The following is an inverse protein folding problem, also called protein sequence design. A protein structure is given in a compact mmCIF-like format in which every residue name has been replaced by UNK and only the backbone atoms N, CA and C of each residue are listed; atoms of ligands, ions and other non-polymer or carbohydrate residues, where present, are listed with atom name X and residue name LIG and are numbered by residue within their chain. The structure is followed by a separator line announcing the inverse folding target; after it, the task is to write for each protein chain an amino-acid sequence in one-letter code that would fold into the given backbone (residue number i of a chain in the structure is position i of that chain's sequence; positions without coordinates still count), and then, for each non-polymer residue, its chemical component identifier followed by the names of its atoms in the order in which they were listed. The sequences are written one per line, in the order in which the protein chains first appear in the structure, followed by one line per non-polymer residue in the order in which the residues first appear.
data_IF_287961316197
#
_entry.id   IF_287961316197
#
_cell.length_a   1.000
_cell.length_b   1.000
_cell.length_c   1.000
_cell.angle_alpha   90.00
_cell.angle_beta   90.00
_cell.angle_gamma   90.00
#
_symmetry.space_group_name_H-M   'P 1'
#
loop_
_entity.id
_entity.type
_entity.pdbx_description
1 polymer ?
#
# COMPACT_ATOMS: atom_id res chain seq x y z
N UNK A 1 49.52 15.14 15.20
CA UNK A 1 48.90 13.89 15.43
C UNK A 1 47.86 13.90 15.91
N UNK A 2 47.51 15.61 16.58
CA UNK A 2 46.36 16.28 17.13
C UNK A 2 44.93 16.18 15.92
N UNK A 3 45.33 16.34 14.54
CA UNK A 3 44.23 16.87 13.77
C UNK A 3 44.04 15.31 13.16
N UNK A 4 44.04 14.26 13.07
CA UNK A 4 43.71 13.11 13.04
C UNK A 4 42.14 12.43 14.06
N UNK A 5 42.54 12.49 15.18
CA UNK A 5 41.85 12.45 16.08
C UNK A 5 40.87 13.25 15.89
N UNK A 6 40.53 14.58 15.52
CA UNK A 6 39.66 15.19 16.04
C UNK A 6 38.22 14.91 14.45
N UNK A 7 38.96 14.22 13.19
CA UNK A 7 38.19 13.99 12.43
C UNK A 7 37.27 12.89 12.49
N UNK A 8 38.44 11.90 12.92
CA UNK A 8 37.69 10.08 13.32
C UNK A 8 36.67 10.33 14.27
N UNK A 9 36.71 11.43 15.49
CA UNK A 9 35.43 11.83 16.75
C UNK A 9 34.49 12.52 15.77
N UNK A 10 34.56 13.45 14.95
CA UNK A 10 33.31 13.84 14.38
C UNK A 10 32.58 13.04 13.71
N UNK A 11 33.52 12.07 12.92
CA UNK A 11 32.75 10.96 11.91
C UNK A 11 31.65 10.20 12.78
N UNK A 12 32.57 9.30 13.52
CA UNK A 12 32.04 8.79 14.81
C UNK A 12 30.41 9.55 15.72
N UNK A 13 30.83 10.39 16.08
CA UNK A 13 29.48 11.40 16.45
C UNK A 13 28.35 11.54 15.31
N UNK A 14 28.60 11.76 13.73
CA UNK A 14 27.65 11.51 13.00
C UNK A 14 26.76 10.47 12.51
N UNK A 15 27.81 9.11 12.68
CA UNK A 15 27.08 8.19 12.29
C UNK A 15 26.70 7.31 13.82
N UNK A 16 26.89 7.86 14.89
CA UNK A 16 25.78 7.40 15.88
C UNK A 16 24.91 8.15 16.20
N UNK A 17 24.90 9.82 15.91
CA UNK A 17 24.15 10.40 15.71
C UNK A 17 22.64 10.18 14.54
N UNK A 18 23.12 9.28 13.61
CA UNK A 18 22.30 9.09 12.38
C UNK A 18 21.79 7.54 12.79
N UNK A 19 22.60 6.49 13.36
CA UNK A 19 22.04 5.37 13.78
C UNK A 19 20.96 5.81 15.12
N UNK A 20 21.25 6.73 15.93
CA UNK A 20 20.18 6.96 17.42
C UNK A 20 18.73 7.54 16.53
N UNK A 21 18.80 8.37 15.36
CA UNK A 21 17.79 9.05 15.16
C UNK A 21 16.45 7.66 14.12
N UNK A 22 17.33 6.71 13.44
CA UNK A 22 16.66 5.76 12.96
C UNK A 22 16.37 5.12 14.07
N UNK A 23 16.95 4.62 14.70
CA UNK A 23 16.68 3.86 15.98
C UNK A 23 15.25 4.80 16.94
N UNK A 24 15.48 5.69 17.48
CA UNK A 24 14.59 6.37 18.21
C UNK A 24 13.37 6.29 17.44
N UNK A 25 12.89 6.02 15.73
CA UNK A 25 12.11 6.81 15.28
C UNK A 25 11.37 4.79 15.14
N UNK A 26 12.12 4.07 14.69
CA UNK A 26 11.49 2.52 15.08
C UNK A 26 10.98 2.38 16.83
N UNK A 27 11.79 2.69 16.92
CA UNK A 27 10.94 2.53 18.68
C UNK A 27 9.94 3.50 18.99
N UNK A 28 9.89 4.44 18.44
CA UNK A 28 8.84 5.37 19.09
C UNK A 28 7.37 5.15 18.21
N UNK A 29 7.84 4.41 16.99
CA UNK A 29 6.53 3.96 16.38
C UNK A 29 6.41 2.41 16.69
N UNK A 30 6.95 1.42 17.21
CA UNK A 30 7.19 0.38 17.47
C UNK A 30 6.43 0.58 19.23
N UNK A 31 7.04 1.30 19.78
CA UNK A 31 6.79 1.41 21.48
C UNK A 31 5.44 2.26 22.06
N UNK A 32 4.16 2.46 20.93
CA UNK A 32 3.11 2.95 21.02
C UNK A 32 1.79 1.91 21.11
N UNK A 33 2.35 0.68 20.90
CA UNK A 33 0.59 -0.30 20.70
C UNK A 33 1.34 -0.76 22.10
N UNK A 34 0.16 -0.28 23.52
CA UNK A 34 0.22 -1.30 24.09
C UNK A 34 -0.46 -2.89 24.62
N UNK A 35 0.14 -3.27 25.21
CA UNK A 35 -0.77 -4.86 25.24
C UNK A 35 -2.42 -4.24 25.09
N UNK A 36 -2.81 -3.65 25.13
CA UNK A 36 -4.33 -3.26 25.36
C UNK A 36 -4.36 -2.94 23.88
N UNK A 37 -4.06 -2.39 23.06
CA UNK A 37 -4.32 -2.22 21.61
C UNK A 37 -4.56 -3.29 20.67
N UNK A 38 -2.73 -3.88 20.98
CA UNK A 38 -2.58 -5.14 20.58
C UNK A 38 -3.97 -6.05 20.69
N UNK A 39 -4.26 -6.46 21.79
CA UNK A 39 -5.52 -7.64 22.02
C UNK A 39 -6.31 -6.65 21.61
N UNK A 40 -6.92 -5.68 21.36
CA UNK A 40 -8.00 -5.23 20.30
C UNK A 40 -8.08 -5.57 19.21
N UNK A 41 -7.00 -5.24 18.75
CA UNK A 41 -6.97 -5.70 17.18
C UNK A 41 -6.62 -7.32 16.93
N UNK A 42 -5.97 -8.14 17.65
CA UNK A 42 -6.39 -9.65 17.95
C UNK A 42 -7.70 -9.99 17.81
N UNK A 43 -8.73 -9.29 18.57
CA UNK A 43 -9.69 -9.63 19.16
C UNK A 43 -10.88 -8.65 18.00
N UNK A 44 -10.76 -7.57 17.11
CA UNK A 44 -11.37 -7.92 15.91
C UNK A 44 -11.27 -8.49 14.55
N UNK A 45 -9.71 -9.07 14.61
CA UNK A 45 -9.43 -9.37 13.20
C UNK A 45 -10.06 -10.90 13.67
N UNK A 46 -10.46 -11.73 14.71
CA UNK A 46 -10.88 -12.75 15.11
C UNK A 46 -12.65 -12.64 14.56
N UNK A 47 -13.11 -11.59 14.90
CA UNK A 47 -14.36 -11.49 15.13
C UNK A 47 -14.80 -11.26 13.27
N UNK A 48 -13.74 -10.56 12.36
CA UNK A 48 -14.22 -10.42 11.07
C UNK A 48 -13.82 -11.44 10.37
N UNK A 49 -12.90 -12.10 10.62
CA UNK A 49 -12.68 -13.97 10.36
C UNK A 49 -14.25 -14.94 10.56
N UNK A 50 -14.39 -14.88 11.69
CA UNK A 50 -15.95 -15.43 12.05
C UNK A 50 -16.71 -15.07 11.25
N UNK A 51 -17.30 -13.72 10.82
CA UNK A 51 -18.24 -13.37 10.04
C UNK A 51 -18.11 -13.28 8.36
N UNK A 52 -16.98 -13.75 7.78
CA UNK A 52 -16.24 -14.02 7.00
C UNK A 52 -17.14 -15.58 6.07
N UNK A 53 -17.88 -15.34 4.65
CA UNK A 53 -18.64 -16.44 4.45
C UNK A 53 -17.44 -17.48 3.78
N UNK A 54 -17.59 -18.79 4.53
CA UNK A 54 -16.70 -19.68 4.27
C UNK A 54 -16.28 -19.77 2.59
N UNK A 55 -17.61 -19.62 2.08
CA UNK A 55 -17.21 -19.99 0.61
C UNK A 55 -17.35 -18.42 -0.47
N UNK A 56 -17.12 -17.77 0.50
CA UNK A 56 -16.61 -16.29 -0.16
C UNK A 56 -15.07 -16.41 -0.86
N UNK A 57 -13.97 -16.61 -1.07
CA UNK A 57 -12.76 -16.57 -1.26
C UNK A 57 -13.02 -17.68 -2.57
N UNK A 58 -13.34 -19.06 -2.32
CA UNK A 58 -13.92 -19.24 -3.56
C UNK A 58 -14.63 -19.08 -4.90
N UNK A 59 -15.92 -18.60 -4.45
CA UNK A 59 -16.41 -17.80 -5.86
C UNK A 59 -15.92 -16.89 -5.67
N UNK A 60 -15.12 -15.77 -5.47
CA UNK A 60 -14.63 -15.22 -6.03
C UNK A 60 -12.96 -15.27 -6.54
N UNK A 61 -12.58 -16.63 -6.18
CA UNK A 61 -11.41 -16.95 -7.20
C UNK A 61 -12.46 -18.00 -8.22
N UNK A 62 -13.46 -18.66 -8.38
CA UNK A 62 -14.32 -19.19 -9.62
C UNK A 62 -14.38 -18.00 -10.56
N UNK A 63 -14.70 -16.66 -10.15
CA UNK A 63 -15.31 -15.89 -11.07
C UNK A 63 -13.76 -15.26 -11.77
N UNK A 64 -12.74 -14.73 -10.87
CA UNK A 64 -11.65 -14.51 -11.91
C UNK A 64 -11.45 -15.53 -12.46
N UNK A 65 -11.03 -17.08 -12.68
CA UNK A 65 -11.02 -18.18 -13.76
C UNK A 65 -11.99 -17.87 -14.47
N UNK A 66 -13.56 -17.86 -14.26
CA UNK A 66 -14.28 -18.12 -15.69
C UNK A 66 -13.78 -16.53 -16.51
N UNK A 67 -13.70 -15.59 -16.24
CA UNK A 67 -13.20 -14.30 -16.48
C UNK A 67 -11.86 -14.17 -17.58
N UNK A 68 -10.39 -15.27 -17.04
CA UNK A 68 -10.04 -15.35 -17.82
C UNK A 68 -9.67 -16.09 -18.88
N UNK A 69 -11.24 -17.27 -18.68
CA UNK A 69 -11.73 -18.20 -19.57
C UNK A 69 -12.55 -17.16 -20.87
N UNK A 70 -13.09 -15.86 -20.40
CA UNK A 70 -13.78 -14.71 -21.21
C UNK A 70 -15.19 -14.95 -20.79
N UNK A 71 -15.63 -15.51 -19.50
CA UNK A 71 -16.56 -14.84 -19.07
C UNK A 71 -16.54 -14.02 -17.80
N UNK A 72 -16.78 -12.80 -18.05
CA UNK A 72 -16.68 -11.70 -17.27
C UNK A 72 -18.40 -11.50 -16.44
N UNK A 73 -19.42 -11.84 -16.39
CA UNK A 73 -20.43 -12.10 -15.82
C UNK A 73 -20.53 -12.03 -14.00
N UNK A 74 -19.41 -13.05 -14.11
CA UNK A 74 -19.38 -13.38 -12.52
C UNK A 74 -18.99 -12.33 -11.48
N UNK A 75 -17.26 -12.00 -12.45
CA UNK A 75 -16.58 -11.10 -11.87
C UNK A 75 -16.98 -9.52 -11.78
N UNK A 76 -17.68 -9.49 -13.19
CA UNK A 76 -18.29 -8.25 -12.90
C UNK A 76 -19.57 -7.77 -11.62
N UNK A 77 -20.08 -8.81 -11.55
CA UNK A 77 -21.25 -9.39 -10.21
C UNK A 77 -20.45 -8.56 -9.40
N UNK A 78 -19.02 -9.15 -8.76
CA UNK A 78 -18.69 -9.23 -7.40
C UNK A 78 -18.10 -7.85 -7.61
N UNK A 79 -17.42 -7.15 -8.53
CA UNK A 79 -16.99 -5.66 -8.50
C UNK A 79 -18.11 -5.02 -8.59
N UNK A 80 -19.14 -5.03 -8.82
CA UNK A 80 -20.39 -4.06 -8.49
C UNK A 80 -20.70 -4.34 -7.23
N UNK A 81 -21.04 -5.38 -6.98
CA UNK A 81 -21.06 -5.77 -5.44
C UNK A 81 -20.09 -5.17 -4.03
N UNK A 82 -19.22 -4.89 -4.79
CA UNK A 82 -18.02 -4.59 -3.78
C UNK A 82 -17.67 -2.75 -3.77
N UNK A 83 -18.31 -2.05 -4.98
CA UNK A 83 -17.96 -0.96 -5.36
C UNK A 83 -19.55 0.18 -4.82
N UNK A 84 -19.37 0.14 -3.52
CA UNK A 84 -19.87 1.08 -2.28
C UNK A 84 -19.19 2.41 -2.46
N UNK A 85 -20.00 3.24 -2.54
CA UNK A 85 -20.08 4.83 -2.01
C UNK A 85 -19.64 4.87 -0.33
N UNK A 86 -18.52 4.91 0.15
CA UNK A 86 -18.47 5.39 1.27
C UNK A 86 -18.71 6.12 2.11
N UNK A 87 -19.31 6.52 3.16
CA UNK A 87 -19.63 8.00 4.12
C UNK A 87 -17.69 8.94 3.91
N UNK A 88 -18.39 10.19 3.75
CA UNK A 88 -17.14 10.78 4.00
C UNK A 88 -17.19 11.62 5.35
N UNK A 89 -16.10 12.48 5.69
CA UNK A 89 -16.06 13.37 6.66
C UNK A 89 -16.39 14.58 6.09
N UNK A 90 -16.99 15.40 7.11
CA UNK A 90 -17.85 16.75 6.99
C UNK A 90 -16.73 17.57 6.68
N UNK A 91 -15.71 17.17 7.23
CA UNK A 91 -14.09 18.47 6.68
C UNK A 91 -13.95 18.08 5.67
N UNK A 92 -13.66 16.89 4.83
CA UNK A 92 -13.22 16.87 3.52
C UNK A 92 -14.35 17.05 2.27
N UNK A 93 -14.09 17.47 1.63
CA UNK A 93 -14.84 18.33 -0.49
C UNK A 93 -13.79 16.91 -0.94
N UNK A 94 -14.63 15.93 -1.34
CA UNK A 94 -14.59 15.24 -2.87
C UNK A 94 -14.48 15.96 -4.78
N UNK A 95 -13.82 15.39 -5.29
CA UNK A 95 -14.06 16.09 -6.70
C UNK A 95 -13.62 14.80 -7.45
N UNK A 96 -14.31 14.58 -8.71
CA UNK A 96 -13.15 14.44 -9.64
C UNK A 96 -12.45 15.03 -10.44
N UNK A 97 -11.27 14.75 -10.49
CA UNK A 97 -10.26 15.72 -11.49
C UNK A 97 -9.85 14.86 -12.62
N UNK A 98 -10.59 13.84 -13.03
CA UNK A 98 -10.46 13.01 -14.27
C UNK A 98 -11.38 12.11 -14.21
N UNK A 99 -11.69 11.41 -15.52
CA UNK A 99 -12.45 10.28 -15.39
C UNK A 99 -12.32 9.33 -14.31
N UNK A 100 -10.66 8.89 -13.76
CA UNK A 100 -9.92 8.21 -12.79
C UNK A 100 -9.88 8.13 -11.66
N UNK A 101 -9.89 9.70 -11.27
CA UNK A 101 -9.39 10.15 -10.13
C UNK A 101 -9.73 11.02 -9.11
N UNK A 102 -9.92 10.60 -8.38
CA UNK A 102 -10.86 11.50 -7.34
C UNK A 102 -9.70 11.89 -6.21
N UNK A 103 -9.88 13.56 -6.35
CA UNK A 103 -9.03 14.24 -5.04
C UNK A 103 -9.77 14.37 -4.43
N UNK A 104 -9.25 14.26 -2.64
CA UNK A 104 -9.51 14.10 -1.20
C UNK A 104 -9.27 15.69 -0.85
N UNK A 105 -9.71 16.63 -0.31
CA UNK A 105 -8.70 17.60 0.13
C UNK A 105 -9.67 18.66 1.36
N UNK A 106 -9.17 18.53 1.98
CA UNK A 106 -9.36 19.61 3.44
C UNK A 106 -10.34 20.47 3.07
N UNK A 107 -11.16 20.91 3.95
CA UNK A 107 -12.20 22.11 3.28
C UNK A 107 -11.45 23.67 4.20
N UNK A 108 -10.57 23.37 5.23
CA UNK A 108 -10.18 24.42 5.69
C UNK A 108 -8.83 24.92 4.95
N UNK A 109 -8.69 23.98 4.11
CA UNK A 109 -7.26 24.11 3.45
C UNK A 109 -6.82 24.06 1.83
N UNK A 110 -8.27 24.67 1.22
CA UNK A 110 -8.40 24.73 -0.01
C UNK A 110 -7.07 25.40 -0.88
N UNK A 111 -6.94 26.71 -0.56
CA UNK A 111 -5.94 27.39 -1.05
C UNK A 111 -4.43 27.25 -0.51
N UNK A 112 -4.36 25.94 0.23
CA UNK A 112 -3.20 25.77 0.72
C UNK A 112 -2.54 25.01 -0.02
N UNK A 113 -1.01 25.26 -0.60
CA UNK A 113 -0.10 24.03 -0.98
C UNK A 113 0.17 22.95 -0.50
N UNK A 114 -0.31 22.01 -0.30
CA UNK A 114 -0.37 20.74 0.68
C UNK A 114 1.08 19.18 0.21
N UNK A 115 1.26 18.83 1.01
CA UNK A 115 1.86 17.59 0.37
C UNK A 115 0.91 16.73 -0.14
N UNK A 116 1.14 15.60 -0.85
CA UNK A 116 0.09 14.76 -1.53
C UNK A 116 0.25 13.21 -1.60
N UNK A 117 -0.51 12.62 -1.02
CA UNK A 117 -0.33 11.20 -1.47
C UNK A 117 -1.38 10.62 -2.48
N UNK A 118 -0.88 9.83 -3.22
CA UNK A 118 -1.81 8.97 -4.64
C UNK A 118 -1.51 8.10 -3.92
N UNK A 119 -3.11 7.20 -3.79
CA UNK A 119 -3.32 5.96 -3.44
C UNK A 119 -3.87 5.03 -4.14
N UNK A 120 -3.15 3.64 -4.23
CA UNK A 120 -3.70 2.84 -5.35
C UNK A 120 -4.53 1.58 -4.50
N UNK A 121 -5.58 1.19 -4.39
CA UNK A 121 -6.12 0.85 -4.15
C UNK A 121 -5.75 -0.68 -4.08
N UNK A 122 -6.13 -1.82 -2.69
CA UNK A 122 -5.80 -3.25 -3.28
C UNK A 122 -7.08 -3.82 -4.33
N UNK A 123 -7.29 -5.35 -4.08
CA UNK A 123 -8.05 -6.69 -4.59
C UNK A 123 -7.15 -7.27 -5.42
N UNK A 124 -5.80 -7.63 -6.00
CA UNK A 124 -5.50 -8.28 -6.56
C UNK A 124 -5.43 -7.56 -7.99
N UNK A 125 -5.11 -6.66 -8.16
CA UNK A 125 -5.29 -6.04 -9.65
C UNK A 125 -6.95 -6.63 -10.24
N UNK A 126 -7.31 -6.76 -9.66
CA UNK A 126 -8.90 -7.70 -10.45
C UNK A 126 -9.73 -7.24 -9.54
N UNK A 127 -10.22 -6.46 -8.53
CA UNK A 127 -11.17 -6.19 -7.45
C UNK A 127 -10.66 -4.35 -7.76
N UNK A 128 -11.46 -4.21 -6.72
CA UNK A 128 -11.53 -2.96 -5.98
C UNK A 128 -11.51 -1.94 -7.28
N UNK A 129 -11.58 -0.32 -6.43
CA UNK A 129 -11.88 0.99 -6.98
C UNK A 129 -11.66 2.13 -6.36
N UNK A 130 -11.64 3.46 -6.52
CA UNK A 130 -11.80 4.46 -5.70
C UNK A 130 -12.71 4.63 -4.79
N UNK A 131 -14.18 4.08 -4.74
CA UNK A 131 -14.62 3.83 -3.83
C UNK A 131 -14.20 2.72 -2.38
N UNK A 132 -13.45 1.57 -2.94
CA UNK A 132 -12.94 0.64 -1.95
C UNK A 132 -12.41 1.29 -0.89
N UNK A 133 -11.05 2.16 -1.30
CA UNK A 133 -10.06 2.89 -0.54
C UNK A 133 -10.67 4.11 0.21
N UNK A 134 -11.48 4.68 -0.66
CA UNK A 134 -12.27 5.50 -0.38
C UNK A 134 -12.33 6.45 1.66
N UNK A 135 -12.84 5.60 2.22
CA UNK A 135 -12.42 5.14 4.04
C UNK A 135 -11.51 5.87 3.98
N UNK A 136 -10.05 4.99 4.01
CA UNK A 136 -8.41 5.61 4.13
C UNK A 136 -8.58 7.28 3.64
N UNK A 137 -8.56 7.29 2.26
CA UNK A 137 -8.59 8.47 1.63
C UNK A 137 -8.92 9.86 2.24
N UNK A 138 -10.33 9.40 2.66
CA UNK A 138 -11.15 10.40 3.53
C UNK A 138 -10.36 10.70 4.86
N UNK A 139 -9.91 9.61 5.61
CA UNK A 139 -9.42 9.74 6.83
C UNK A 139 -7.96 10.72 6.71
N UNK A 140 -7.02 10.15 5.84
CA UNK A 140 -5.88 11.43 5.50
C UNK A 140 -6.11 12.45 4.75
N UNK A 141 -7.14 12.58 4.46
CA UNK A 141 -7.17 14.25 3.89
C UNK A 141 -8.01 14.60 5.11
N UNK A 142 -8.83 14.06 5.89
CA UNK A 142 -9.36 14.68 7.29
C UNK A 142 -8.22 15.11 7.93
N UNK A 143 -7.29 14.44 8.47
CA UNK A 143 -6.16 15.62 8.97
C UNK A 143 -5.75 16.32 9.09
N UNK A 144 -6.05 17.21 7.72
CA UNK A 144 -5.64 18.61 7.28
C UNK A 144 -4.26 19.11 6.84
N UNK A 145 -3.44 17.96 6.92
CA UNK A 145 -2.34 17.59 6.15
C UNK A 145 -1.73 17.37 5.03
N UNK A 146 -2.31 17.23 4.39
CA UNK A 146 -2.36 16.30 2.90
C UNK A 146 -3.18 16.30 2.15
N UNK A 147 -3.50 16.23 0.19
CA UNK A 147 -4.49 15.84 0.05
C UNK A 147 -3.97 14.69 -0.54
N UNK A 148 -5.32 13.58 -1.26
CA UNK A 148 -5.12 12.56 -1.52
C UNK A 148 -5.88 12.38 -2.53
N UNK A 149 -5.55 12.17 -3.69
CA UNK A 149 -5.98 11.29 -4.81
C UNK A 149 -5.64 9.65 -5.08
N UNK A 150 -7.09 9.12 -4.74
CA UNK A 150 -7.11 8.02 -5.28
C UNK A 150 -7.27 7.57 -7.09
N UNK A 151 -6.84 6.41 -7.41
CA UNK A 151 -6.72 6.21 -8.83
C UNK A 151 -7.59 5.01 -9.33
N UNK A 152 -8.43 5.43 -10.08
CA UNK A 152 -8.96 3.68 -10.10
C UNK A 152 -8.07 3.17 -11.58
N UNK A 153 -7.70 2.48 -11.40
CA UNK A 153 -6.51 1.90 -12.86
C UNK A 153 -7.31 0.95 -13.24
N UNK A 154 -6.59 0.73 -14.64
CA UNK A 154 -7.51 -0.51 -14.98
C UNK A 154 -7.26 -2.00 -14.38
N UNK A 155 -8.07 -2.92 -14.57
CA UNK A 155 -7.73 -4.12 -13.79
C UNK A 155 -7.98 -5.54 -14.68
N UNK A 156 -7.87 -6.18 -14.13
CA UNK A 156 -6.72 -8.00 -14.96
C UNK A 156 -8.22 -8.71 -14.74
N UNK A 157 -8.91 -9.62 -15.39
CA UNK A 157 -7.89 -9.72 -16.27
C UNK A 157 -8.42 -9.53 -17.88
N UNK A 158 -9.63 -8.41 -17.94
CA UNK A 158 -9.26 -7.55 -19.22
C UNK A 158 -8.13 -6.50 -19.65
N UNK A 159 -7.64 -6.16 -18.58
CA UNK A 159 -6.21 -5.26 -18.79
C UNK A 159 -5.18 -5.80 -18.28
N UNK A 160 -4.49 -6.75 -18.13
CA UNK A 160 -3.50 -7.30 -17.22
C UNK A 160 -2.63 -6.23 -17.81
N UNK A 161 -1.29 -6.97 -16.91
CA UNK A 161 0.00 -6.29 -16.48
C UNK A 161 0.70 -5.83 -18.28
N UNK A 162 0.92 -4.91 -18.79
CA UNK A 162 1.42 -3.56 -17.73
C UNK A 162 0.36 -2.34 -17.63
N UNK A 163 -0.86 -3.12 -18.21
CA UNK A 163 -1.88 -1.39 -18.07
C UNK A 163 -2.04 -1.06 -17.19
N UNK A 164 -2.94 -1.45 -16.00
CA UNK A 164 -2.50 -0.91 -14.23
C UNK A 164 -1.71 -0.25 -14.10
N UNK A 165 0.01 -0.36 -14.73
CA UNK A 165 1.38 0.28 -14.04
C UNK A 165 0.83 1.69 -14.77
N UNK A 166 0.77 1.06 -16.35
CA UNK A 166 0.86 2.07 -16.87
C UNK A 166 0.06 3.47 -16.32
N UNK A 167 -1.40 2.92 -16.00
CA UNK A 167 -2.26 4.18 -15.52
C UNK A 167 -1.74 4.72 -14.31
N UNK A 168 -1.19 4.01 -13.26
CA UNK A 168 -0.26 5.00 -12.61
C UNK A 168 0.88 5.58 -12.45
N UNK A 169 1.69 5.78 -13.20
CA UNK A 169 2.91 6.31 -13.98
C UNK A 169 1.88 7.39 -14.54
N UNK A 170 1.19 7.18 -15.34
CA UNK A 170 0.35 8.24 -16.09
C UNK A 170 -0.35 9.41 -15.07
N UNK A 171 -0.99 9.07 -14.02
CA UNK A 171 -1.03 9.80 -12.50
C UNK A 171 -0.24 10.43 -11.96
N UNK A 172 0.71 9.59 -11.75
CA UNK A 172 1.82 10.69 -10.94
C UNK A 172 2.42 12.16 -12.24
N UNK A 173 2.48 11.12 -13.62
CA UNK A 173 2.49 12.76 -14.06
C UNK A 173 2.17 13.55 -14.49
N UNK A 174 0.15 13.41 -13.88
CA UNK A 174 -0.83 14.25 -14.49
C UNK A 174 -0.78 15.25 -13.19
N UNK A 175 -0.42 14.32 -11.98
CA UNK A 175 -0.44 15.38 -10.39
C UNK A 175 0.59 16.38 -10.71
N UNK A 176 1.95 16.10 -11.05
CA UNK A 176 3.48 16.92 -11.49
C UNK A 176 2.84 17.90 -12.18
N UNK A 177 1.91 17.52 -13.49
CA UNK A 177 2.09 18.74 -14.64
C UNK A 177 0.78 19.66 -13.97
N UNK A 178 -0.16 19.12 -12.93
CA UNK A 178 -1.47 19.99 -12.78
C UNK A 178 -1.26 20.36 -10.98
N UNK A 179 -0.09 20.53 -10.73
CA UNK A 179 0.30 20.64 -9.40
C UNK A 179 -0.36 21.98 -8.62
N UNK A 180 0.27 22.90 -9.62
CA UNK A 180 -0.18 23.90 -9.24
C UNK A 180 -2.08 24.42 -9.12
N UNK A 181 -3.09 24.04 -9.70
CA UNK A 181 -4.04 23.79 -10.04
C UNK A 181 -4.38 22.98 -9.23
N UNK A 182 -3.86 21.75 -8.51
CA UNK A 182 -4.45 20.77 -7.75
C UNK A 182 -4.15 21.59 -6.27
N UNK A 183 -3.25 22.46 -6.14
CA UNK A 183 -2.68 22.71 -4.91
C UNK A 183 -1.49 22.05 -4.34
N UNK A 184 -0.74 21.31 -4.61
CA UNK A 184 -0.07 20.47 -4.54
C UNK A 184 1.11 20.69 -4.66
N UNK A 185 2.27 20.33 -3.23
CA UNK A 185 3.60 20.38 -3.46
C UNK A 185 4.25 19.27 -4.19
N UNK A 186 4.68 19.25 -5.13
CA UNK A 186 5.36 18.48 -5.78
C UNK A 186 7.25 17.37 -5.24
N UNK A 187 7.37 18.44 -4.15
CA UNK A 187 8.47 18.30 -3.63
C UNK A 187 7.97 16.58 -2.53
N UNK A 188 6.70 17.01 -2.23
CA UNK A 188 6.30 15.90 -1.31
C UNK A 188 5.32 15.21 -1.67
N UNK A 189 6.01 14.09 -3.17
CA UNK A 189 4.44 13.47 -3.24
C UNK A 189 4.79 11.76 -2.58
N UNK A 190 3.54 11.55 -2.15
CA UNK A 190 4.23 9.84 -1.61
C UNK A 190 3.02 9.17 -2.36
N UNK A 191 3.53 7.96 -3.36
CA UNK A 191 2.71 6.95 -3.56
C UNK A 191 2.13 6.06 -2.44
N UNK A 192 1.09 5.16 -2.50
CA UNK A 192 0.77 4.42 -1.59
C UNK A 192 0.14 3.28 -2.06
N UNK A 193 -0.13 2.52 -0.92
CA UNK A 193 -1.13 1.26 -1.75
C UNK A 193 -1.22 0.33 -0.86
N UNK A 194 -2.36 -0.75 -0.75
CA UNK A 194 -3.02 -1.62 0.01
C UNK A 194 -2.90 -3.18 -0.96
N UNK A 195 -1.67 -4.03 -0.45
CA UNK A 195 -1.58 -5.53 -1.34
C UNK A 195 -1.25 -5.47 -2.78
N UNK A 196 -2.09 -5.54 -3.98
CA UNK A 196 -1.84 -5.22 -5.18
C UNK A 196 -1.50 -3.69 -5.24
N UNK A 197 -2.38 -3.06 -4.61
CA UNK A 197 -1.65 -1.01 -4.73
C UNK A 197 -0.34 -1.13 -4.39
N UNK A 198 0.14 -1.44 -3.44
CA UNK A 198 1.11 -1.66 -3.07
C UNK A 198 2.60 -2.07 -3.70
N UNK A 199 1.97 -3.15 -4.61
CA UNK A 199 2.78 -3.51 -5.81
C UNK A 199 3.05 -2.42 -6.75
N UNK A 200 1.84 -2.13 -6.82
CA UNK A 200 1.88 -1.02 -8.18
C UNK A 200 2.82 0.23 -7.68
N UNK A 201 2.26 0.55 -6.22
CA UNK A 201 3.24 1.61 -5.92
C UNK A 201 4.78 1.17 -5.14
N UNK A 202 5.27 0.37 -5.83
CA UNK A 202 6.79 -0.03 -5.41
C UNK A 202 6.89 0.00 -7.41
N UNK A 203 6.34 -0.55 -8.04
CA UNK A 203 6.53 -0.77 -9.55
C UNK A 203 6.52 0.87 -10.19
N UNK A 204 5.91 1.82 -9.44
CA UNK A 204 5.40 2.84 -10.25
C UNK A 204 6.61 3.96 -9.71
N UNK A 205 7.41 3.68 -8.62
CA UNK A 205 8.38 4.33 -8.02
C UNK A 205 10.10 4.01 -8.49
N UNK A 206 9.89 2.66 -9.50
CA UNK A 206 10.75 1.87 -9.81
C UNK A 206 11.29 2.63 -11.24
N UNK A 207 10.07 2.80 -11.86
CA UNK A 207 9.76 3.21 -13.35
C UNK A 207 10.71 4.19 -13.41
N UNK A 208 11.33 4.28 -14.60
CA UNK A 208 12.13 5.35 -15.60
C UNK A 208 11.48 7.03 -15.37
N UNK A 209 10.54 6.69 -15.86
CA UNK A 209 9.07 8.24 -15.63
C UNK A 209 9.17 8.95 -14.11
N UNK A 210 9.44 7.89 -13.34
CA UNK A 210 8.85 8.36 -11.92
C UNK A 210 9.99 8.33 -11.09
N UNK A 211 11.24 7.39 -11.22
CA UNK A 211 12.57 7.83 -10.83
C UNK A 211 12.57 9.19 -10.16
N UNK A 212 12.52 9.30 -8.98
CA UNK A 212 13.54 11.03 -8.30
C UNK A 212 11.73 12.01 -8.33
N UNK A 213 11.03 11.12 -8.52
CA UNK A 213 9.94 12.25 -8.90
C UNK A 213 9.10 12.63 -7.29
N UNK A 214 9.16 11.32 -6.54
CA UNK A 214 8.31 10.07 -5.42
C UNK A 214 8.95 10.75 -4.18
N UNK A 215 8.62 11.41 -3.31
CA UNK A 215 9.48 11.54 -1.91
C UNK A 215 9.62 10.43 -1.15
N UNK A 216 8.27 9.56 -1.15
CA UNK A 216 8.14 8.53 -0.24
C UNK A 216 6.96 7.28 -0.40
N UNK A 217 7.23 6.32 -0.07
CA UNK A 217 6.46 5.25 -0.41
C UNK A 217 5.53 4.86 0.96
N UNK A 218 4.04 4.77 0.85
CA UNK A 218 3.12 4.29 2.08
C UNK A 218 2.63 2.77 1.85
N UNK A 219 3.18 1.35 2.20
CA UNK A 219 2.90 0.14 1.87
C UNK A 219 2.01 -0.32 3.06
N UNK A 220 0.84 -0.94 2.62
CA UNK A 220 0.14 -1.48 3.35
C UNK A 220 0.32 -3.36 3.33
N UNK A 221 0.79 -4.16 4.05
CA UNK A 221 0.84 -5.46 3.17
C UNK A 221 0.73 -6.08 2.29
N UNK A 222 2.27 -5.36 1.19
CA UNK A 222 1.99 -5.01 -0.43
C UNK A 222 2.13 -6.33 -0.88
N UNK A 223 2.28 -7.09 -2.03
CA UNK A 223 2.38 -8.08 -2.56
C UNK A 223 3.85 -7.91 -3.26
N UNK A 224 4.81 -8.25 -2.87
CA UNK A 224 6.16 -7.96 -3.70
C UNK A 224 6.26 -9.05 -4.56
N UNK A 225 6.02 -10.16 -4.54
CA UNK A 225 6.36 -11.16 -5.74
C UNK A 225 4.59 -11.80 -6.20
N UNK A 226 4.46 -11.78 -7.10
CA UNK A 226 3.21 -12.34 -7.69
C UNK A 226 3.03 -13.94 -8.16
N UNK A 227 3.75 -14.72 -7.14
CA UNK A 227 3.57 -16.21 -7.03
C UNK A 227 3.89 -16.93 -5.64
N UNK A 228 3.37 -18.04 -5.60
CA UNK A 228 3.58 -18.26 -4.43
C UNK A 228 5.52 -19.10 -4.08
N UNK A 229 6.30 -18.10 -3.22
CA UNK A 229 7.40 -18.03 -2.85
C UNK A 229 8.05 -19.35 -2.19
N UNK A 230 6.74 -20.19 -1.38
CA UNK A 230 7.69 -21.28 -0.64
C UNK A 230 7.63 -20.70 0.74
N UNK A 231 7.58 -19.37 1.19
CA UNK A 231 7.74 -18.76 2.18
C UNK A 231 6.83 -19.57 3.09
N UNK A 232 7.17 -19.76 4.91
CA UNK A 232 6.47 -20.10 6.04
C UNK A 232 4.45 -19.50 6.44
N UNK A 233 5.06 -17.98 5.69
CA UNK A 233 3.42 -17.54 6.05
C UNK A 233 2.34 -18.00 4.53
N UNK A 234 2.87 -18.24 4.00
CA UNK A 234 2.24 -19.11 2.70
C UNK A 234 1.66 -20.61 3.20
N UNK A 235 2.42 -21.04 4.02
CA UNK A 235 2.01 -22.31 4.62
C UNK A 235 0.93 -22.38 5.93
N UNK A 236 1.23 -21.65 6.74
CA UNK A 236 0.87 -21.08 7.79
C UNK A 236 -0.46 -20.48 7.51
N UNK A 237 -0.74 -19.18 6.78
CA UNK A 237 -2.15 -18.45 6.61
C UNK A 237 -2.79 -18.80 5.37
N UNK A 238 -1.97 -19.73 4.27
CA UNK A 238 -2.73 -19.60 2.92
C UNK A 238 -4.08 -20.48 3.36
N UNK A 239 -5.04 -20.55 4.20
CA UNK A 239 -6.19 -20.71 4.37
C UNK A 239 -7.00 -20.05 5.64
N UNK A 240 -8.48 -19.64 5.50
CA UNK A 240 -8.82 -18.98 6.35
C UNK A 240 -8.53 -17.39 7.33
N UNK A 241 -7.72 -17.04 6.95
CA UNK A 241 -6.41 -15.79 7.61
C UNK A 241 -7.29 -14.39 6.74
N UNK A 242 -8.15 -14.72 6.12
CA UNK A 242 -8.67 -13.13 4.84
C UNK A 242 -7.96 -13.37 3.68
N UNK A 243 -6.67 -13.36 3.58
CA UNK A 243 -6.57 -13.83 2.17
C UNK A 243 -6.05 -15.39 1.66
N UNK A 244 -7.11 -16.16 0.93
CA UNK A 244 -5.92 -17.66 1.03
C UNK A 244 -5.35 -17.84 -0.28
N UNK A 245 -4.30 -18.66 -0.12
CA UNK A 245 -3.37 -19.05 -1.29
C UNK A 245 -3.88 -19.11 -2.84
N UNK A 246 -5.31 -20.03 -2.79
CA UNK A 246 -5.97 -19.89 -3.89
C UNK A 246 -6.84 -19.06 -4.25
N UNK A 247 -7.07 -17.68 -3.99
CA UNK A 247 -7.36 -17.12 -4.31
C UNK A 247 -6.05 -15.71 -4.86
N UNK A 248 -5.38 -16.14 -4.15
CA UNK A 248 -4.20 -15.28 -4.14
C UNK A 248 -3.20 -15.60 -5.46
N UNK A 249 -3.13 -17.47 -6.04
CA UNK A 249 -3.24 -17.62 -7.17
C UNK A 249 -3.68 -17.19 -8.21
N UNK A 250 -4.80 -17.21 -8.07
CA UNK A 250 -6.16 -16.68 -9.34
C UNK A 250 -5.43 -14.82 -9.70
N UNK A 251 -5.20 -14.33 -8.81
CA UNK A 251 -4.87 -13.16 -8.59
C UNK A 251 -3.74 -12.51 -9.70
N UNK A 252 -2.60 -13.60 -8.86
CA UNK A 252 -1.73 -13.78 -9.73
C UNK A 252 -2.00 -13.74 -11.44
N UNK A 253 -2.40 -14.92 -11.61
CA UNK A 253 -2.81 -15.53 -12.47
C UNK A 253 -3.17 -14.83 -13.79
N UNK A 254 -4.16 -13.85 -13.01
CA UNK A 254 -5.14 -12.79 -13.93
C UNK A 254 -4.26 -11.83 -14.35
N UNK A 255 -3.67 -11.15 -13.42
CA UNK A 255 -2.56 -10.33 -13.62
C UNK A 255 -1.26 -10.31 -14.38
N UNK A 256 -1.05 -11.44 -14.60
CA UNK A 256 0.28 -12.20 -15.33
C UNK A 256 -0.35 -12.68 -16.80
N UNK A 257 -1.06 -12.48 -17.10
CA UNK A 257 -2.02 -13.49 -18.23
C UNK A 257 -1.21 -13.73 -19.79
N UNK A 258 -0.32 -12.46 -19.56
CA UNK A 258 0.37 -12.57 -20.81
C UNK A 258 1.71 -12.34 -20.70
N UNK A 259 2.30 -12.37 -19.29
CA UNK A 259 3.91 -11.84 -19.17
C UNK A 259 4.48 -12.99 -17.97
N UNK A 260 5.49 -12.50 -17.93
CA UNK A 260 6.06 -13.52 -16.68
C UNK A 260 6.26 -12.94 -15.59
N UNK A 261 5.30 -13.79 -14.69
CA UNK A 261 5.55 -13.60 -12.66
C UNK A 261 6.54 -13.26 -12.13
N UNK A 262 8.03 -13.77 -12.39
CA UNK A 262 9.08 -13.60 -11.89
C UNK A 262 9.76 -12.56 -13.11
N UNK A 263 9.38 -10.95 -13.64
CA UNK A 263 9.63 -10.27 -14.02
C UNK A 263 9.79 -9.37 -13.12
N UNK A 264 10.83 -8.65 -12.92
CA UNK A 264 10.98 -7.89 -11.41
C UNK A 264 9.88 -6.34 -11.75
N UNK A 265 9.38 -5.78 -12.78
CA UNK A 265 8.50 -4.90 -12.49
C UNK A 265 7.27 -5.56 -12.13
N UNK A 266 7.16 -6.80 -11.92
CA UNK A 266 5.55 -7.71 -11.40
C UNK A 266 5.66 -7.70 -9.71
N UNK A 267 7.23 -8.54 -9.98
CA UNK A 267 7.52 -9.37 -8.56
C UNK A 267 9.12 -8.07 -8.45
N UNK A 268 8.34 -6.99 -7.96
CA UNK A 268 9.32 -6.06 -7.13
C UNK A 268 10.41 -6.49 -6.09
N UNK A 269 10.06 -7.46 -5.44
CA UNK A 269 10.72 -8.38 -4.11
C UNK A 269 12.06 -8.96 -5.13
N UNK A 270 11.97 -9.48 -6.23
CA UNK A 270 13.67 -10.15 -7.15
C UNK A 270 14.26 -8.53 -7.84
N UNK A 271 13.85 -7.66 -7.85
CA UNK A 271 14.58 -6.28 -8.30
C UNK A 271 16.04 -6.54 -7.53
N UNK A 272 17.06 -5.81 -8.21
CA UNK A 272 18.24 -6.10 -7.48
C UNK A 272 18.31 -4.83 -6.22
N UNK A 273 19.77 -5.42 -5.53
CA UNK A 273 19.59 -4.50 -3.93
C UNK A 273 19.87 -2.93 -4.89
N UNK A 274 20.62 -2.70 -5.74
CA UNK A 274 21.30 -1.14 -6.46
C UNK A 274 19.70 -0.66 -6.56
N UNK A 275 18.44 -1.25 -7.63
CA UNK A 275 17.21 -1.18 -7.63
C UNK A 275 16.32 -0.77 -6.71
N UNK A 276 16.22 -1.40 -5.72
CA UNK A 276 16.13 -1.74 -3.93
C UNK A 276 16.34 -0.42 -3.56
N UNK A 277 17.76 0.00 -3.16
CA UNK A 277 18.23 1.25 -2.95
C UNK A 277 18.25 2.59 -3.24
N UNK A 278 17.42 2.44 -4.60
CA UNK A 278 17.39 3.56 -5.52
C UNK A 278 15.91 3.95 -5.06
N UNK A 279 15.05 3.51 -4.34
CA UNK A 279 13.96 3.56 -3.96
C UNK A 279 13.39 4.32 -2.82
N UNK A 280 12.45 5.39 -2.68
CA UNK A 280 12.46 6.66 -1.71
C UNK A 280 12.54 6.14 -0.39
N UNK A 281 12.18 6.80 0.78
CA UNK A 281 12.30 6.41 1.89
C UNK A 281 10.93 5.51 2.15
N UNK A 282 10.38 4.42 2.75
CA UNK A 282 9.30 4.00 2.68
C UNK A 282 8.61 3.48 4.25
N UNK A 283 7.68 3.63 4.46
CA UNK A 283 6.93 2.77 5.23
C UNK A 283 6.00 1.81 4.72
N UNK A 284 6.55 0.66 4.91
CA UNK A 284 5.27 -0.60 5.33
C UNK A 284 4.68 -0.93 6.51
N UNK A 285 3.42 -1.21 6.80
CA UNK A 285 2.61 -1.69 7.41
C UNK A 285 1.80 -3.22 7.34
N UNK A 286 2.94 -4.27 8.13
CA UNK A 286 2.42 -5.79 7.67
C UNK A 286 1.30 -6.13 8.70
N UNK A 287 0.33 -7.10 8.37
CA UNK A 287 0.05 -7.88 9.45
C UNK A 287 0.61 -9.06 9.52
N UNK A 288 0.17 -9.76 10.82
CA UNK A 288 1.13 -10.91 11.24
C UNK A 288 0.58 -12.10 10.71
N UNK A 289 -0.48 -11.85 10.90
CA UNK A 289 -1.47 -13.49 10.33
C UNK A 289 -1.52 -13.18 8.57
N UNK A 290 -1.16 -13.00 7.65
CA UNK A 290 -1.05 -12.80 6.26
C UNK A 290 -0.27 -13.66 5.26
N UNK A 291 -0.86 -14.40 4.80
CA UNK A 291 0.12 -15.20 3.35
C UNK A 291 1.36 -14.39 2.78
N UNK A 292 0.87 -12.94 3.07
CA UNK A 292 1.89 -11.89 2.52
C UNK A 292 3.58 -11.42 3.45
N UNK A 293 3.49 -11.65 4.66
CA UNK A 293 3.94 -11.29 5.52
C UNK A 293 5.20 -11.73 4.91
N UNK A 294 5.99 -12.71 5.31
CA UNK A 294 6.96 -13.04 4.89
C UNK A 294 7.98 -12.88 3.86
N UNK A 295 7.15 -12.49 2.48
CA UNK A 295 7.78 -11.87 1.10
C UNK A 295 7.94 -10.34 1.84
N UNK A 296 7.22 -9.84 2.08
CA UNK A 296 7.35 -8.80 2.54
C UNK A 296 8.25 -8.23 3.81
N UNK A 297 8.65 -9.18 4.44
CA UNK A 297 9.63 -8.62 5.29
C UNK A 297 10.91 -9.01 4.62
N UNK A 298 11.40 -9.96 3.83
CA UNK A 298 13.11 -10.19 2.90
C UNK A 298 12.62 -8.77 2.13
N UNK A 299 11.49 -8.33 1.35
CA UNK A 299 11.41 -6.97 0.52
C UNK A 299 12.39 -6.07 1.77
N UNK A 300 11.89 -5.72 3.02
CA UNK A 300 12.09 -4.77 4.17
C UNK A 300 13.25 -4.79 4.21
N UNK A 301 13.98 -6.15 4.79
CA UNK A 301 15.56 -6.29 4.89
C UNK A 301 16.38 -6.42 3.93
N UNK A 302 15.82 -6.01 2.59
CA UNK A 302 17.13 -5.94 1.41
C UNK A 302 17.04 -4.02 1.25
N UNK A 303 15.72 -3.39 1.59
CA UNK A 303 15.71 -2.19 1.64
C UNK A 303 16.63 -1.41 2.69
N UNK A 304 16.39 -1.96 3.65
CA UNK A 304 17.33 -1.40 4.94
C UNK A 304 16.93 -0.25 5.47
N UNK A 305 18.24 0.40 5.89
CA UNK A 305 17.76 1.91 6.62
C UNK A 305 16.52 2.81 5.66
N UNK A 306 16.56 2.42 4.43
CA UNK A 306 15.48 3.65 4.02
C UNK A 306 13.65 2.83 4.26
N UNK A 307 13.76 1.63 4.67
CA UNK A 307 12.81 1.08 5.34
C UNK A 307 11.79 1.20 6.58
N UNK A 308 11.02 1.91 7.51
CA UNK A 308 10.23 1.24 8.31
C UNK A 308 9.45 0.47 8.07
N UNK A 309 9.44 -0.86 8.98
CA UNK A 309 8.71 -1.62 8.59
C UNK A 309 8.05 -1.82 9.90
N UNK A 310 6.58 -2.22 10.66
CA UNK A 310 5.66 -1.99 11.44
C UNK A 310 4.92 -3.36 11.27
N UNK A 311 4.73 -4.51 11.89
CA UNK A 311 4.33 -5.27 11.72
C UNK A 311 3.04 -5.41 13.11
N UNK A 312 1.99 -5.20 12.70
CA UNK A 312 0.41 -4.99 13.38
C UNK A 312 0.15 -6.61 14.23
N UNK A 313 0.08 -6.88 15.34
CA UNK A 313 0.18 -8.28 15.64
C UNK A 313 -1.45 -8.44 16.09
N UNK A 314 -1.75 -9.85 15.52
CA UNK A 314 -2.95 -10.16 16.01
C UNK A 314 -3.75 -9.77 14.93
N UNK A 315 -3.57 -9.61 13.95
CA UNK A 315 -3.90 -8.70 12.73
C UNK A 315 -3.77 -9.78 11.72
N UNK A 316 -4.96 -9.47 10.11
CA UNK A 316 -5.08 -10.34 9.29
C UNK A 316 -4.99 -9.31 8.17
N UNK A 317 -5.00 -9.38 6.84
CA UNK A 317 -5.13 -8.82 5.47
C UNK A 317 -6.57 -8.25 5.57
N UNK A 318 -6.40 -7.11 4.82
CA UNK A 318 -7.65 -6.08 4.39
C UNK A 318 -7.93 -4.83 5.22
N UNK A 319 -7.44 -5.07 6.66
CA UNK A 319 -7.54 -4.17 7.42
C UNK A 319 -8.10 -2.83 7.11
N UNK A 320 -7.09 -2.29 5.82
CA UNK A 320 -7.42 -0.51 5.20
C UNK A 320 -8.93 -0.40 4.74
N UNK A 321 -9.01 -2.01 3.65
CA UNK A 321 -10.13 -1.48 3.13
C UNK A 321 -11.44 -2.50 3.28
N UNK A 322 -11.21 -3.38 4.47
CA UNK A 322 -13.18 -3.98 4.88
C UNK A 322 -12.98 -3.85 6.16
N UNK A 323 -13.99 -2.76 6.57
CA UNK A 323 -14.41 -2.70 7.72
C UNK A 323 -14.24 -4.29 9.14
N UNK A 324 -14.38 -3.87 10.03
CA UNK A 324 -14.21 -4.89 11.23
C UNK A 324 -12.78 -4.86 11.79
N UNK A 325 -11.88 -4.25 11.44
CA UNK A 325 -10.50 -4.24 12.12
C UNK A 325 -10.56 -3.30 12.17
N UNK A 326 -10.99 -1.91 12.97
CA UNK A 326 -11.11 -0.87 12.94
C UNK A 326 -9.91 0.05 13.97
N UNK A 327 -9.12 -0.87 14.93
CA UNK A 327 -8.15 -0.18 15.82
C UNK A 327 -6.77 -0.48 14.93
N UNK A 328 -6.62 -1.49 14.02
CA UNK A 328 -5.91 -1.34 13.14
C UNK A 328 -5.66 -0.53 12.05
N UNK A 329 -7.22 -0.26 11.47
CA UNK A 329 -6.97 0.34 10.62
C UNK A 329 -6.86 2.40 11.04
N UNK A 330 -7.32 2.25 11.99
CA UNK A 330 -7.24 3.98 13.09
C UNK A 330 -5.82 4.15 12.96
N UNK A 331 -4.75 2.89 13.94
CA UNK A 331 -3.50 2.76 14.05
C UNK A 331 -2.79 3.33 12.65
N UNK A 332 -2.91 2.38 11.84
CA UNK A 332 -2.72 3.04 9.90
C UNK A 332 -2.44 4.53 9.43
N UNK A 333 -3.52 4.91 9.88
CA UNK A 333 -3.92 6.13 9.69
C UNK A 333 -2.77 6.81 10.01
N UNK A 334 -2.67 7.29 11.66
CA UNK A 334 -2.18 7.48 12.73
C UNK A 334 -0.51 7.52 12.08
N UNK A 335 -0.29 6.51 12.01
CA UNK A 335 1.44 6.22 11.53
C UNK A 335 1.56 6.66 9.80
N UNK A 336 0.37 6.77 8.91
CA UNK A 336 0.78 6.88 7.91
C UNK A 336 0.71 8.78 7.75
N UNK A 337 0.02 9.36 8.57
CA UNK A 337 -0.18 11.09 9.13
C UNK A 337 1.20 11.42 8.92
N UNK A 338 2.01 10.76 10.83
CA UNK A 338 2.90 10.88 11.02
C UNK A 338 3.89 10.66 10.32
N UNK A 339 4.12 9.31 9.28
CA UNK A 339 5.15 9.35 8.27
C UNK A 339 4.78 10.46 6.91
N UNK A 340 4.29 10.39 6.78
CA UNK A 340 3.72 11.61 5.57
C UNK A 340 4.17 12.90 6.21
N UNK A 341 3.78 13.30 6.93
CA UNK A 341 4.38 14.86 7.21
C UNK A 341 5.43 15.21 7.95
N UNK A 342 6.59 14.22 7.77
CA UNK A 342 8.13 14.51 8.10
C UNK A 342 9.27 14.85 7.23
#
# INVERSE_FOLDING_TARGET
MKKQNIIIVAVIIFLLGVVQSSDVYSQDLQGRCDDKEQNLMRTQADAFLRVMPSDLQKRQTTAIMQAIDGDNSSLMAVRNARNTLPEYSDNVQTRMITDNMRLYEPKDCQDETLPLLLYLHGGGWTFGSINSCGRFCDAMAASGKMRVVALDYRLAPEHPYPEGLHDCIAAVRYIIKHADELHVDVSHITVGGDSSGGNLAIATALSDDCRGKIESLLLFYPVTKAFDDGSESWQQFGKGFGLDAEIMEAFNRAYTLHADAHSTDISVGLCTDDALQALPRTLMVSAERDILRDQGRAFAERMGDKMTRIEYEGTVHLFITVPGQDAAFERAVDDAVKFIVK
#
